data_IF_078261388005
#
_entry.id   IF_078261388005
#
_cell.length_a   1.000
_cell.length_b   1.000
_cell.length_c   1.000
_cell.angle_alpha   90.00
_cell.angle_beta   90.00
_cell.angle_gamma   90.00
#
_symmetry.space_group_name_H-M   'P 1'
#
loop_
_entity.id
_entity.type
_entity.pdbx_description
1 polymer ?
#
# COMPACT_ATOMS: atom_id res chain seq x y z
N UNK A 1 39.19 41.87 -29.49
CA UNK A 1 38.61 43.35 -29.17
C UNK A 1 37.34 42.64 -28.01
N UNK A 2 37.98 42.67 -26.86
CA UNK A 2 38.42 43.95 -25.98
C UNK A 2 37.50 44.80 -25.52
N UNK A 3 37.48 45.13 -24.22
CA UNK A 3 36.49 45.97 -23.28
C UNK A 3 34.99 46.08 -23.07
N UNK A 4 35.08 45.01 -21.45
CA UNK A 4 35.18 45.92 -20.68
C UNK A 4 34.37 46.39 -19.63
N UNK A 5 34.56 46.18 -18.61
CA UNK A 5 34.22 46.60 -17.10
C UNK A 5 33.15 47.54 -16.28
N UNK A 6 32.71 47.08 -15.51
CA UNK A 6 33.09 47.72 -14.05
C UNK A 6 31.86 47.55 -13.26
N UNK A 7 31.99 47.52 -12.11
CA UNK A 7 31.69 47.59 -10.44
C UNK A 7 31.25 48.54 -10.33
N UNK A 8 30.25 48.38 -8.91
CA UNK A 8 30.09 49.64 -7.81
C UNK A 8 28.81 49.06 -7.32
N UNK A 9 28.70 49.17 -6.29
CA UNK A 9 29.66 49.40 -4.93
C UNK A 9 28.87 49.27 -4.06
N UNK A 10 28.67 48.36 -2.49
CA UNK A 10 27.73 48.64 -1.46
C UNK A 10 27.62 50.37 -0.90
N UNK A 11 27.39 51.04 -0.08
CA UNK A 11 27.42 50.95 1.40
C UNK A 11 26.95 50.29 2.56
N UNK A 12 27.28 50.08 3.90
CA UNK A 12 27.19 49.50 4.82
C UNK A 12 26.69 51.13 5.66
N UNK A 13 25.89 50.88 6.25
CA UNK A 13 25.66 51.80 8.13
C UNK A 13 24.98 50.97 9.08
N UNK A 14 25.58 50.44 9.98
CA UNK A 14 25.99 50.84 11.14
C UNK A 14 24.98 51.05 12.45
N UNK A 15 24.55 50.23 12.92
CA UNK A 15 24.33 50.50 14.92
C UNK A 15 23.33 51.86 15.31
N UNK A 16 22.77 50.84 16.02
CA UNK A 16 22.43 51.66 17.78
C UNK A 16 22.01 50.24 18.49
N UNK A 17 23.00 49.89 20.13
CA UNK A 17 22.38 49.35 21.06
C UNK A 17 21.21 50.47 21.45
N UNK A 18 20.81 49.83 22.00
CA UNK A 18 19.71 50.17 23.65
C UNK A 18 19.59 49.37 24.66
N UNK A 19 19.53 49.51 25.64
CA UNK A 19 19.59 48.51 26.58
C UNK A 19 18.17 49.10 27.39
N UNK A 20 17.46 47.73 27.91
CA UNK A 20 15.87 48.37 28.88
C UNK A 20 15.66 47.34 29.51
N UNK A 21 16.25 46.69 30.61
CA UNK A 21 15.32 46.07 32.14
C UNK A 21 14.43 45.54 32.41
N UNK A 22 15.08 44.31 33.05
CA UNK A 22 14.03 43.34 33.62
C UNK A 22 13.46 43.96 34.97
N UNK A 23 11.93 43.45 35.25
CA UNK A 23 11.87 43.98 36.62
C UNK A 23 11.42 42.52 37.39
N UNK A 24 11.99 42.13 38.26
CA UNK A 24 12.27 41.53 39.77
C UNK A 24 10.65 40.72 39.79
N UNK A 25 10.93 39.60 39.92
CA UNK A 25 9.50 38.80 41.08
C UNK A 25 9.24 39.38 42.69
N UNK A 26 7.96 39.35 42.50
CA UNK A 26 7.49 39.62 44.51
C UNK A 26 6.71 38.44 44.43
N UNK A 27 7.44 37.59 45.53
CA UNK A 27 6.97 36.67 46.54
C UNK A 27 5.88 37.13 46.76
N UNK A 28 4.31 36.23 47.16
CA UNK A 28 3.37 36.52 48.62
C UNK A 28 3.41 34.89 48.81
N UNK A 29 4.08 34.73 49.83
CA UNK A 29 3.18 33.52 50.80
C UNK A 29 2.28 33.99 51.53
N UNK A 30 1.06 33.31 51.73
CA UNK A 30 0.00 33.12 52.67
C UNK A 30 -0.59 31.69 53.09
N UNK A 31 -0.33 31.25 54.12
CA UNK A 31 -0.95 29.87 54.54
C UNK A 31 -2.93 30.25 54.65
N UNK A 32 -3.05 28.75 54.64
CA UNK A 32 -4.34 28.98 54.41
C UNK A 32 -5.05 27.43 55.16
N UNK A 33 -4.75 26.94 56.42
CA UNK A 33 -5.47 25.61 56.88
C UNK A 33 -6.66 25.36 56.43
N UNK A 34 -7.27 24.89 55.50
CA UNK A 34 -8.59 24.56 55.56
C UNK A 34 -8.65 22.86 55.47
N UNK A 35 -9.60 22.54 56.71
CA UNK A 35 -10.06 21.14 57.41
C UNK A 35 -10.83 20.34 56.14
N UNK A 36 -10.06 18.75 55.86
CA UNK A 36 -10.70 17.89 55.13
C UNK A 36 -11.82 17.56 55.44
N UNK A 37 -13.27 17.77 54.81
CA UNK A 37 -14.47 17.08 54.83
C UNK A 37 -14.62 15.59 54.86
N UNK A 38 -14.79 14.40 55.44
CA UNK A 38 -15.22 13.24 55.46
C UNK A 38 -16.29 13.31 54.25
N UNK A 39 -16.69 13.76 53.23
CA UNK A 39 -17.90 13.47 52.27
C UNK A 39 -17.61 13.92 51.01
N UNK A 40 -16.33 13.05 50.41
CA UNK A 40 -16.09 13.12 49.17
C UNK A 40 -15.50 11.70 48.83
N UNK A 41 -16.31 10.33 48.83
CA UNK A 41 -15.74 9.43 48.88
C UNK A 41 -16.84 8.29 48.26
N UNK A 42 -17.85 8.61 47.29
CA UNK A 42 -18.57 7.96 46.37
C UNK A 42 -18.59 8.49 44.85
N UNK A 43 -18.05 8.68 44.60
CA UNK A 43 -17.81 7.94 42.94
C UNK A 43 -16.37 8.23 42.14
N UNK A 44 -15.97 6.54 42.17
CA UNK A 44 -15.61 6.33 41.62
C UNK A 44 -15.92 4.73 41.10
N UNK A 45 -16.55 4.32 40.59
CA UNK A 45 -17.19 3.06 39.99
C UNK A 45 -18.07 3.39 38.86
N UNK A 46 -17.36 2.91 37.62
CA UNK A 46 -17.88 2.52 36.61
C UNK A 46 -17.51 3.20 35.19
N UNK A 47 -15.87 2.76 34.65
CA UNK A 47 -15.41 3.20 33.95
C UNK A 47 -14.34 2.15 33.16
N UNK A 48 -14.58 0.55 33.32
CA UNK A 48 -13.92 -0.77 33.18
C UNK A 48 -14.50 -1.35 32.21
N UNK A 49 -14.96 -1.33 31.23
CA UNK A 49 -15.66 -2.71 30.11
C UNK A 49 -15.53 -1.84 29.41
N UNK A 50 -14.72 -1.77 28.53
CA UNK A 50 -14.46 -1.36 27.21
C UNK A 50 -12.78 -2.16 26.61
N UNK A 51 -12.25 -2.49 27.03
CA UNK A 51 -10.85 -2.64 26.44
C UNK A 51 -11.08 -4.65 26.84
N UNK A 52 -12.03 -5.35 26.57
CA UNK A 52 -11.92 -6.88 26.64
C UNK A 52 -12.79 -7.34 25.36
N UNK A 53 -13.76 -6.43 24.75
CA UNK A 53 -13.98 -7.29 23.19
C UNK A 53 -13.34 -6.75 22.08
N UNK A 54 -12.22 -5.54 22.09
CA UNK A 54 -11.41 -5.77 20.91
C UNK A 54 -10.19 -6.65 20.96
N UNK A 55 -9.79 -6.93 21.85
CA UNK A 55 -8.65 -8.27 22.75
C UNK A 55 -8.75 -9.37 22.02
N UNK A 56 -10.61 -10.09 22.41
CA UNK A 56 -10.95 -10.86 22.09
C UNK A 56 -10.92 -11.57 20.97
N UNK A 57 -11.71 -10.11 20.20
CA UNK A 57 -11.81 -10.14 18.83
C UNK A 57 -10.73 -10.45 17.72
N UNK A 58 -9.39 -9.85 18.16
CA UNK A 58 -7.95 -9.88 17.76
C UNK A 58 -7.58 -11.03 18.01
N UNK A 59 -7.65 -11.91 18.82
CA UNK A 59 -6.72 -13.19 19.55
C UNK A 59 -7.79 -14.18 18.24
N UNK A 60 -9.21 -14.15 17.90
CA UNK A 60 -10.49 -15.06 17.14
C UNK A 60 -9.50 -14.97 15.96
N UNK A 61 -8.86 -13.61 15.14
CA UNK A 61 -8.62 -13.72 13.90
C UNK A 61 -7.48 -14.14 13.51
N UNK A 62 -5.98 -13.99 15.00
CA UNK A 62 -5.50 -14.39 14.56
C UNK A 62 -5.10 -16.03 14.59
N UNK A 63 -5.72 -16.45 15.38
CA UNK A 63 -5.99 -18.01 15.45
C UNK A 63 -6.53 -18.88 13.79
N UNK A 64 -7.07 -18.28 13.39
CA UNK A 64 -7.92 -18.61 12.32
C UNK A 64 -7.05 -18.60 11.14
N UNK A 65 -6.52 -17.45 11.10
CA UNK A 65 -5.06 -17.29 10.18
C UNK A 65 -3.89 -18.64 10.67
N UNK A 66 -3.59 -18.28 11.49
CA UNK A 66 -2.41 -19.38 12.20
C UNK A 66 -3.22 -20.91 11.65
N UNK A 67 -4.81 -21.44 11.98
CA UNK A 67 -5.32 -22.64 11.36
C UNK A 67 -5.10 -22.71 9.91
N UNK A 68 -5.23 -20.78 8.80
CA UNK A 68 -5.05 -21.10 7.35
C UNK A 68 -2.91 -21.62 7.13
N UNK A 69 -2.36 -21.22 7.70
CA UNK A 69 -0.79 -21.24 7.22
C UNK A 69 -1.28 -22.97 7.86
N UNK A 70 -1.20 -23.70 9.12
CA UNK A 70 -1.29 -24.91 9.44
C UNK A 70 -2.05 -25.82 7.85
N UNK A 71 -3.07 -25.48 7.62
CA UNK A 71 -3.98 -25.98 6.63
C UNK A 71 -3.21 -25.89 4.93
N UNK A 72 -2.53 -25.15 4.75
CA UNK A 72 -1.86 -24.75 3.27
C UNK A 72 -0.60 -25.16 3.80
N UNK A 73 0.04 -25.48 4.39
CA UNK A 73 1.42 -25.35 4.43
C UNK A 73 2.33 -23.96 3.99
N UNK A 74 1.56 -23.26 4.61
CA UNK A 74 2.26 -21.76 4.08
C UNK A 74 2.50 -20.86 4.93
N UNK A 75 3.17 -19.74 4.87
CA UNK A 75 3.42 -18.81 5.32
C UNK A 75 2.51 -17.57 4.86
N UNK A 76 1.81 -17.65 5.76
CA UNK A 76 0.74 -15.93 5.40
C UNK A 76 0.86 -14.47 6.64
N UNK A 77 0.95 -13.28 5.50
CA UNK A 77 0.77 -12.32 6.14
C UNK A 77 -0.64 -10.96 5.78
N UNK A 78 -0.92 -10.90 6.57
CA UNK A 78 -2.20 -9.79 6.63
C UNK A 78 -1.89 -8.43 7.00
N UNK A 79 -3.04 -7.86 5.96
CA UNK A 79 -2.91 -6.28 6.74
C UNK A 79 -4.38 -5.80 6.53
N UNK A 80 -5.27 -5.50 7.21
CA UNK A 80 -6.30 -4.82 7.12
C UNK A 80 -6.22 -3.61 7.78
N UNK A 81 -7.47 -2.55 7.31
CA UNK A 81 -7.73 -1.25 8.33
C UNK A 81 -8.73 -0.82 7.32
N UNK A 82 -9.97 -1.37 7.91
CA UNK A 82 -11.38 -0.43 7.71
C UNK A 82 -11.18 1.20 8.04
N UNK A 83 -11.77 2.10 7.12
CA UNK A 83 -11.61 3.19 7.73
C UNK A 83 -12.55 4.19 8.15
N UNK A 84 -13.50 3.46 8.28
CA UNK A 84 -14.59 4.21 8.96
C UNK A 84 -14.28 4.02 10.19
N UNK A 85 -14.87 2.58 10.60
CA UNK A 85 -14.49 1.88 12.59
C UNK A 85 -13.47 1.96 12.83
N UNK A 86 -12.36 2.18 11.95
CA UNK A 86 -10.42 2.35 12.52
C UNK A 86 -10.13 0.57 13.06
N UNK A 87 -11.06 -0.27 12.70
CA UNK A 87 -10.57 -1.46 12.70
C UNK A 87 -9.52 -1.76 12.40
N UNK A 88 -8.68 -2.89 12.92
CA UNK A 88 -6.97 -3.59 11.86
C UNK A 88 -6.90 -4.47 12.35
N UNK A 89 -7.09 -5.74 11.38
CA UNK A 89 -6.25 -6.79 11.25
C UNK A 89 -4.66 -7.38 10.99
N UNK A 90 -3.72 -7.26 12.14
CA UNK A 90 -2.17 -7.67 11.35
C UNK A 90 -1.67 -8.70 11.44
N UNK A 91 -1.91 -9.69 10.88
CA UNK A 91 -0.81 -10.89 11.31
C UNK A 91 0.16 -10.96 10.19
N UNK A 92 1.69 -11.46 11.24
CA UNK A 92 2.52 -11.00 9.94
C UNK A 92 3.08 -9.61 9.28
N UNK A 93 2.27 -8.88 9.65
CA UNK A 93 2.18 -7.72 8.90
C UNK A 93 3.02 -6.71 8.29
N UNK A 94 4.09 -7.18 9.32
CA UNK A 94 5.32 -6.31 8.78
C UNK A 94 6.90 -6.72 8.38
N UNK A 95 6.83 -8.32 8.35
CA UNK A 95 7.38 -9.51 8.00
C UNK A 95 7.34 -9.31 6.12
N UNK A 96 8.61 -9.13 5.14
CA UNK A 96 8.27 -9.37 4.36
C UNK A 96 7.92 -10.64 3.16
N UNK A 97 7.48 -10.56 2.23
CA UNK A 97 6.87 -11.37 1.08
C UNK A 97 7.29 -11.11 -0.04
N UNK A 98 7.83 -12.04 -0.84
CA UNK A 98 8.00 -11.49 -2.08
C UNK A 98 7.04 -10.64 -2.98
N UNK A 99 7.30 -9.37 -3.57
CA UNK A 99 5.54 -8.97 -4.30
C UNK A 99 5.00 -9.23 -5.72
N UNK A 100 6.19 -9.58 -6.19
CA UNK A 100 5.50 -10.56 -7.55
C UNK A 100 4.74 -9.52 -8.65
N UNK A 101 3.83 -8.93 -9.29
CA UNK A 101 3.05 -8.46 -9.56
C UNK A 101 2.73 -7.01 -9.61
N UNK A 102 3.08 -7.26 -7.94
CA UNK A 102 2.02 -6.10 -6.83
C UNK A 102 2.87 -4.65 -7.57
N UNK A 103 3.86 -4.60 -7.67
CA UNK A 103 4.57 -3.71 -8.30
C UNK A 103 3.68 -2.34 -9.84
N UNK A 104 2.88 -3.59 -10.05
CA UNK A 104 2.67 -3.06 -11.16
C UNK A 104 1.54 -1.89 -11.22
N UNK A 105 0.70 -2.24 -10.00
CA UNK A 105 -0.10 -1.11 -10.08
C UNK A 105 0.78 0.52 -9.19
N UNK A 106 2.06 0.46 -8.74
CA UNK A 106 2.97 0.97 -8.28
C UNK A 106 3.58 1.99 -9.43
N UNK A 107 3.39 0.94 -10.64
CA UNK A 107 4.21 1.58 -12.05
C UNK A 107 3.53 2.59 -12.56
N UNK A 108 2.02 2.00 -12.95
CA UNK A 108 1.30 2.66 -13.19
C UNK A 108 0.54 4.42 -12.68
N UNK A 109 0.86 4.19 -11.42
CA UNK A 109 0.92 5.15 -10.52
C UNK A 109 2.27 6.11 -10.37
N UNK A 110 3.34 5.43 -10.40
CA UNK A 110 4.52 6.40 -10.96
C UNK A 110 4.74 7.19 -12.23
N UNK A 111 4.26 6.44 -13.44
CA UNK A 111 3.69 6.94 -14.52
C UNK A 111 2.62 8.31 -14.33
N UNK A 112 1.56 7.98 -14.23
CA UNK A 112 0.40 9.00 -13.42
C UNK A 112 1.10 10.12 -12.87
N UNK A 113 2.01 10.03 -11.50
CA UNK A 113 2.09 10.94 -11.03
C UNK A 113 3.10 11.80 -11.73
N UNK A 114 4.37 11.23 -12.05
CA UNK A 114 5.45 11.45 -12.04
C UNK A 114 5.90 11.99 -13.72
N UNK A 115 5.21 11.15 -14.48
CA UNK A 115 5.45 11.45 -15.92
C UNK A 115 4.28 12.64 -16.71
N UNK A 116 3.20 11.69 -16.65
CA UNK A 116 2.06 12.27 -17.04
C UNK A 116 1.53 14.14 -16.34
N UNK A 117 1.35 14.80 -17.10
CA UNK A 117 0.90 15.69 -16.65
C UNK A 117 -0.43 16.57 -16.63
N UNK A 118 -0.77 15.97 -18.07
CA UNK A 118 -1.92 16.52 -19.19
C UNK A 118 -2.38 15.53 -20.08
N UNK A 119 -2.03 14.55 -19.97
CA UNK A 119 -2.17 13.15 -20.90
C UNK A 119 -1.52 12.97 -22.16
N UNK A 120 -0.34 13.31 -22.04
CA UNK A 120 0.41 13.55 -23.47
C UNK A 120 1.17 12.86 -23.29
N UNK A 121 2.14 12.19 -22.15
CA UNK A 121 3.08 10.78 -21.87
C UNK A 121 1.61 9.52 -22.09
N UNK A 122 0.74 9.84 -21.56
CA UNK A 122 -0.10 8.35 -21.30
C UNK A 122 -0.74 8.09 -23.01
N UNK A 123 -0.96 9.18 -23.70
CA UNK A 123 -1.23 9.19 -24.94
C UNK A 123 -0.15 8.57 -25.81
N UNK A 124 1.30 8.91 -25.14
CA UNK A 124 2.57 8.48 -26.34
C UNK A 124 2.44 6.63 -26.60
N UNK A 125 2.76 6.21 -28.09
CA UNK A 125 2.25 4.60 -28.65
C UNK A 125 3.82 4.48 -28.23
N UNK A 126 3.90 3.36 -27.68
CA UNK A 126 5.14 2.42 -27.84
C UNK A 126 5.12 1.69 -28.78
N UNK A 127 5.99 1.38 -29.69
CA UNK A 127 6.45 0.35 -30.53
C UNK A 127 7.27 -0.47 -29.74
N UNK A 128 7.63 -1.95 -29.66
CA UNK A 128 7.87 -2.90 -28.93
C UNK A 128 7.93 -3.90 -29.80
N UNK A 129 9.40 -5.01 -29.76
CA UNK A 129 9.45 -6.49 -30.53
C UNK A 129 9.11 -7.47 -29.75
N UNK A 130 9.46 -8.72 -30.85
CA UNK A 130 9.34 -9.76 -29.84
C UNK A 130 10.02 -10.29 -28.67
N UNK A 131 11.38 -9.49 -28.71
CA UNK A 131 12.28 -9.58 -27.83
C UNK A 131 11.77 -9.21 -26.58
N UNK A 132 10.61 -8.26 -26.36
CA UNK A 132 10.09 -7.71 -25.41
C UNK A 132 9.45 -8.45 -24.66
N UNK A 133 8.43 -9.33 -25.38
CA UNK A 133 7.57 -10.14 -24.75
C UNK A 133 8.34 -11.09 -23.45
N UNK A 134 7.68 -11.28 -22.68
CA UNK A 134 7.80 -12.28 -21.32
C UNK A 134 6.78 -13.16 -21.55
N UNK A 135 6.98 -13.88 -22.10
CA UNK A 135 6.37 -15.28 -22.31
C UNK A 135 6.21 -16.44 -21.18
N UNK A 136 5.71 -17.19 -20.61
CA UNK A 136 4.14 -16.56 -20.43
C UNK A 136 3.54 -15.44 -19.72
N UNK A 137 2.81 -15.04 -20.04
CA UNK A 137 2.16 -13.59 -19.49
C UNK A 137 2.23 -12.44 -20.22
N UNK A 138 2.07 -12.44 -21.33
CA UNK A 138 2.52 -10.96 -21.71
C UNK A 138 1.29 -11.18 -23.43
N UNK A 139 0.36 -11.95 -23.03
CA UNK A 139 -0.64 -12.24 -24.07
C UNK A 139 -1.19 -10.81 -24.59
N UNK A 140 -1.47 -9.67 -23.68
CA UNK A 140 -1.97 -8.68 -24.48
C UNK A 140 -0.61 -8.11 -25.23
N UNK A 141 0.29 -7.92 -24.47
CA UNK A 141 1.31 -7.09 -25.62
C UNK A 141 1.67 -7.86 -26.90
N UNK A 142 1.63 -9.53 -26.80
CA UNK A 142 1.69 -9.97 -28.15
C UNK A 142 0.34 -9.76 -29.37
N UNK A 143 -0.69 -9.70 -28.66
CA UNK A 143 -1.54 -9.65 -29.70
C UNK A 143 -1.77 -8.09 -30.05
N UNK A 144 -0.89 -6.92 -29.78
CA UNK A 144 -0.51 -5.57 -30.11
C UNK A 144 0.52 -5.40 -30.33
N UNK A 145 1.50 -6.25 -31.15
CA UNK A 145 2.96 -6.27 -31.21
C UNK A 145 3.38 -5.51 -32.83
N UNK A 146 2.24 -5.59 -33.98
CA UNK A 146 2.33 -5.35 -34.84
C UNK A 146 2.20 -3.24 -34.90
N UNK A 147 1.10 -2.93 -33.76
CA UNK A 147 0.66 -1.76 -33.46
C UNK A 147 1.55 -1.05 -32.30
N UNK A 148 1.83 -1.91 -32.14
CA UNK A 148 2.18 -0.88 -30.24
C UNK A 148 1.21 -0.82 -29.08
N UNK A 149 1.45 -0.18 -28.32
CA UNK A 149 0.50 0.33 -27.44
C UNK A 149 0.62 1.27 -26.95
N UNK A 150 -0.51 2.38 -26.29
CA UNK A 150 0.11 3.77 -25.63
C UNK A 150 0.23 3.10 -24.09
N UNK A 151 0.68 4.53 -23.83
CA UNK A 151 1.24 4.46 -22.20
C UNK A 151 0.11 3.80 -21.39
N UNK A 152 -0.86 4.11 -21.21
CA UNK A 152 -2.23 3.79 -20.88
C UNK A 152 -2.95 2.31 -21.34
N UNK A 153 -2.35 2.46 -22.30
CA UNK A 153 -2.76 0.85 -22.66
C UNK A 153 -2.22 0.04 -22.20
N UNK A 154 -0.77 0.10 -22.24
CA UNK A 154 0.41 -0.65 -20.87
C UNK A 154 -0.19 -0.84 -19.79
N UNK A 155 -0.43 0.22 -19.32
CA UNK A 155 -0.99 0.39 -17.68
C UNK A 155 -2.02 -0.54 -17.14
N UNK A 156 -3.37 0.02 -18.29
CA UNK A 156 -4.20 -0.80 -18.02
C UNK A 156 -4.11 -2.36 -18.21
N UNK A 157 -3.58 -2.78 -19.28
CA UNK A 157 -3.06 -4.24 -19.09
C UNK A 157 -1.92 -4.94 -18.10
N UNK A 158 -1.32 -3.88 -17.67
CA UNK A 158 -0.39 -4.39 -16.43
C UNK A 158 -1.23 -4.70 -15.42
N UNK A 159 -2.13 -4.25 -15.12
CA UNK A 159 -2.93 -4.13 -13.66
C UNK A 159 -4.30 -5.19 -14.34
N UNK A 160 -4.94 -5.35 -14.86
CA UNK A 160 -6.15 -5.82 -15.63
C UNK A 160 -5.65 -7.76 -15.75
N UNK A 161 -4.97 -7.75 -16.37
CA UNK A 161 -4.58 -9.04 -16.96
C UNK A 161 -3.29 -9.45 -16.41
N UNK A 162 -2.80 -8.64 -16.09
CA UNK A 162 -1.14 -8.67 -15.22
C UNK A 162 -0.04 -8.71 -15.97
N UNK A 163 -0.14 -8.28 -17.27
CA UNK A 163 0.94 -8.38 -18.19
C UNK A 163 2.33 -8.23 -18.11
N UNK A 164 3.29 -9.16 -18.33
CA UNK A 164 4.38 -8.80 -17.61
C UNK A 164 5.91 -8.22 -18.36
N UNK A 165 5.20 -8.01 -20.16
CA UNK A 165 6.08 -7.35 -21.08
C UNK A 165 5.47 -5.50 -20.98
N UNK A 166 4.24 -5.47 -20.71
CA UNK A 166 3.74 -4.65 -20.46
C UNK A 166 4.50 -4.24 -19.06
N UNK A 167 4.71 -4.84 -17.94
CA UNK A 167 4.86 -4.44 -16.81
C UNK A 167 6.32 -3.53 -17.04
N UNK A 168 7.22 -4.30 -17.99
CA UNK A 168 8.55 -4.02 -17.93
C UNK A 168 8.67 -2.92 -19.04
N UNK A 169 8.02 -2.34 -19.57
CA UNK A 169 8.00 -1.40 -20.87
C UNK A 169 7.50 -0.31 -19.74
N UNK A 170 6.56 -0.50 -18.87
CA UNK A 170 6.29 0.89 -18.08
C UNK A 170 7.64 1.22 -16.90
N UNK A 171 8.28 -0.10 -16.57
CA UNK A 171 9.45 0.29 -15.62
C UNK A 171 10.73 0.91 -16.60
N UNK A 172 10.92 0.43 -17.81
CA UNK A 172 11.53 1.35 -18.89
C UNK A 172 11.46 2.96 -18.74
N UNK A 173 10.50 3.35 -18.99
CA UNK A 173 10.11 4.70 -18.82
C UNK A 173 10.16 5.17 -17.69
N UNK A 174 9.89 4.78 -16.51
CA UNK A 174 10.02 4.87 -15.19
C UNK A 174 11.54 4.92 -14.82
N UNK A 175 12.66 4.33 -15.45
CA UNK A 175 13.88 4.38 -15.49
C UNK A 175 14.70 2.99 -14.92
N UNK A 176 13.94 1.68 -15.04
CA UNK A 176 14.17 0.64 -14.55
C UNK A 176 13.43 0.26 -13.22
N UNK A 177 13.59 -1.19 -12.34
CA UNK A 177 13.11 -1.18 -11.60
C UNK A 177 13.06 -0.34 -10.30
N UNK A 178 14.43 0.01 -10.20
CA UNK A 178 14.67 0.89 -8.71
C UNK A 178 13.78 1.81 -8.92
N UNK A 179 12.97 2.54 -9.58
CA UNK A 179 12.16 3.32 -9.61
C UNK A 179 10.90 3.20 -8.66
N UNK A 180 10.41 1.95 -9.13
CA UNK A 180 9.27 1.67 -8.40
C UNK A 180 9.89 1.76 -6.25
N UNK A 181 10.89 1.33 -6.06
CA UNK A 181 11.78 1.81 -4.45
C UNK A 181 11.61 3.18 -4.30
N UNK A 182 12.27 4.11 -5.24
CA UNK A 182 12.32 5.49 -5.31
C UNK A 182 10.91 5.61 -4.88
N UNK A 183 9.72 5.58 -5.62
CA UNK A 183 8.53 5.88 -5.53
C UNK A 183 7.64 5.60 -4.19
N UNK A 184 8.10 3.93 -3.64
CA UNK A 184 7.60 3.72 -2.55
C UNK A 184 7.90 4.65 -1.31
N UNK A 185 9.00 5.10 -1.51
CA UNK A 185 9.70 5.90 -0.13
C UNK A 185 9.21 7.48 -0.56
N UNK A 186 8.71 7.88 -1.80
CA UNK A 186 8.25 9.15 -1.52
C UNK A 186 6.63 9.49 -1.51
N UNK A 187 6.34 7.81 -1.15
CA UNK A 187 4.76 7.63 -0.28
C UNK A 187 5.52 7.26 1.08
N UNK A 188 6.09 7.57 1.63
CA UNK A 188 6.71 6.98 2.72
C UNK A 188 6.66 5.59 3.35
N UNK A 189 6.62 4.75 2.26
CA UNK A 189 6.99 3.23 2.43
C UNK A 189 8.40 2.86 2.14
N UNK A 190 8.72 2.44 3.56
CA UNK A 190 10.33 1.91 3.23
C UNK A 190 10.83 0.67 3.30
N UNK A 191 9.78 0.12 3.55
CA UNK A 191 9.78 -1.49 3.19
C UNK A 191 9.81 -1.97 1.63
N UNK A 192 9.15 -1.76 1.03
CA UNK A 192 8.63 -2.06 -0.61
C UNK A 192 9.99 -1.95 -1.25
N UNK A 193 10.58 -2.46 -2.08
CA UNK A 193 11.75 -2.51 -2.96
C UNK A 193 11.69 -3.49 -3.85
N UNK A 194 11.87 -2.72 -5.52
CA UNK A 194 11.50 -3.53 -6.71
C UNK A 194 13.57 -3.10 -7.48
N UNK A 195 13.91 -4.77 -7.65
CA UNK A 195 15.39 -4.90 -7.74
C UNK A 195 15.34 -5.06 -9.69
N UNK A 196 14.14 -6.35 -9.63
CA UNK A 196 14.76 -6.67 -11.09
C UNK A 196 13.85 -6.61 -11.91
N UNK A 197 13.86 -7.12 -13.62
CA UNK A 197 12.78 -7.09 -14.35
C UNK A 197 11.50 -8.59 -14.20
N UNK A 198 10.78 -8.63 -14.90
CA UNK A 198 9.87 -9.74 -15.62
C UNK A 198 10.62 -10.37 -16.52
N UNK A 199 10.97 -11.79 -16.01
CA UNK A 199 10.13 -12.74 -15.27
C UNK A 199 10.96 -12.85 -14.01
N UNK A 200 12.13 -12.53 -13.62
CA UNK A 200 12.92 -12.86 -12.41
C UNK A 200 12.71 -12.52 -11.02
N UNK A 201 11.85 -11.27 -11.68
CA UNK A 201 11.23 -10.80 -9.98
C UNK A 201 10.58 -12.07 -9.42
N UNK A 202 9.87 -12.58 -10.22
CA UNK A 202 8.59 -13.84 -9.46
C UNK A 202 9.95 -15.44 -9.13
N UNK A 203 11.15 -15.24 -9.29
CA UNK A 203 11.42 -16.50 -8.37
C UNK A 203 11.29 -16.51 -6.81
N UNK A 204 10.99 -15.20 -6.70
CA UNK A 204 10.07 -15.60 -5.38
C UNK A 204 10.96 -16.11 -3.87
N UNK A 205 12.61 -16.01 -3.98
CA UNK A 205 12.99 -17.35 -2.71
C UNK A 205 12.54 -16.19 -1.43
N UNK A 206 12.12 -17.14 -0.84
CA UNK A 206 11.94 -16.32 0.58
C UNK A 206 13.06 -15.99 1.43
N UNK A 207 14.07 -16.08 1.57
CA UNK A 207 15.28 -15.83 2.45
C UNK A 207 15.57 -14.39 1.39
N UNK A 208 15.19 -13.98 0.35
CA UNK A 208 16.09 -12.55 -0.31
C UNK A 208 15.12 -11.64 0.00
N UNK A 209 15.88 -10.43 0.15
CA UNK A 209 15.43 -8.98 0.19
C UNK A 209 15.01 -8.37 -1.08
N UNK A 210 15.24 -8.51 -1.99
CA UNK A 210 14.95 -8.35 -3.30
C UNK A 210 13.69 -8.71 -3.97
N UNK A 211 12.85 -7.20 -4.24
CA UNK A 211 12.00 -7.84 -4.74
C UNK A 211 10.41 -7.99 -4.01
N UNK A 212 10.74 -7.38 -2.65
CA UNK A 212 10.00 -8.01 -1.31
C UNK A 212 8.90 -6.59 -1.12
N UNK A 213 8.03 -7.03 -0.44
CA UNK A 213 7.34 -5.32 0.62
C UNK A 213 6.52 -6.57 1.68
N UNK A 214 6.00 -5.94 2.61
CA UNK A 214 5.04 -6.34 3.65
C UNK A 214 3.52 -6.15 3.62
N UNK A 215 2.92 -6.80 3.83
CA UNK A 215 1.55 -6.50 4.44
C UNK A 215 1.00 -4.91 4.54
N UNK A 216 1.98 -4.50 5.40
CA UNK A 216 1.56 -3.48 6.29
C UNK A 216 1.66 -2.56 4.54
N UNK A 217 3.20 -2.58 4.67
CA UNK A 217 3.60 -1.61 3.21
C UNK A 217 2.71 -0.85 2.35
N UNK A 218 2.44 -2.83 1.86
CA UNK A 218 2.02 -2.26 0.42
C UNK A 218 0.71 -2.14 0.45
N UNK A 219 -0.07 -2.89 1.46
CA UNK A 219 -1.55 -2.19 1.41
C UNK A 219 -1.98 -0.62 1.87
N UNK A 220 -0.78 0.07 2.54
CA UNK A 220 -0.87 1.27 2.98
C UNK A 220 -0.29 2.29 1.62
N UNK A 221 0.01 1.79 1.15
CA UNK A 221 0.73 2.23 -0.32
C UNK A 221 -0.58 2.03 -1.10
N UNK A 222 -1.40 1.22 -1.29
CA UNK A 222 -2.50 0.98 -2.36
C UNK A 222 -3.55 1.95 -1.45
N UNK A 223 -3.65 2.18 -0.32
CA UNK A 223 -4.92 3.33 0.31
C UNK A 223 -4.26 4.36 0.10
N UNK A 224 -2.98 4.63 -0.22
CA UNK A 224 -2.78 5.99 -0.19
C UNK A 224 -2.79 6.28 -1.97
N UNK A 225 -3.19 5.68 -2.49
CA UNK A 225 -2.59 5.62 -4.03
C UNK A 225 -4.52 6.04 -4.53
N UNK A 226 -5.34 4.96 -3.71
CA UNK A 226 -6.57 4.77 -3.80
C UNK A 226 -7.37 6.41 -3.35
N UNK A 227 -7.51 5.98 -2.20
CA UNK A 227 -7.95 6.70 -1.00
C UNK A 227 -7.39 8.57 -0.55
N UNK A 228 -5.98 8.41 -0.54
CA UNK A 228 -5.53 9.60 -0.39
C UNK A 228 -5.23 10.34 -1.02
N UNK A 229 -4.04 11.32 -1.17
CA UNK A 229 -3.63 12.42 -1.75
C UNK A 229 -2.45 12.33 -2.44
N UNK A 230 -1.75 10.73 -2.72
CA UNK A 230 -0.82 10.66 -3.28
C UNK A 230 -0.71 11.02 -5.11
N UNK A 231 -1.85 10.79 -5.63
CA UNK A 231 -2.31 11.03 -6.67
C UNK A 231 -3.07 12.18 -6.83
N UNK A 232 -3.60 13.08 -7.67
CA UNK A 232 -4.67 13.76 -8.31
C UNK A 232 -5.74 13.20 -8.30
N UNK A 233 -6.78 14.19 -8.39
CA UNK A 233 -7.60 13.27 -8.71
C UNK A 233 -8.02 12.64 -9.77
N UNK A 234 -7.99 13.34 -11.19
CA UNK A 234 -8.18 12.51 -12.02
C UNK A 234 -7.17 11.33 -12.05
N UNK A 235 -5.90 11.36 -12.02
CA UNK A 235 -5.36 10.22 -12.09
C UNK A 235 -5.88 8.85 -10.68
N UNK A 236 -5.87 9.26 -9.76
CA UNK A 236 -6.29 8.72 -8.83
C UNK A 236 -7.76 7.56 -9.21
N UNK A 237 -8.64 8.32 -10.01
CA UNK A 237 -9.74 7.63 -10.71
C UNK A 237 -9.58 6.53 -11.69
N UNK A 238 -8.56 7.09 -12.63
CA UNK A 238 -7.97 6.61 -13.65
C UNK A 238 -7.31 4.91 -12.95
N UNK A 239 -6.35 5.55 -11.87
CA UNK A 239 -5.45 4.12 -11.58
C UNK A 239 -6.84 3.00 -11.21
N UNK A 240 -7.74 3.76 -10.05
CA UNK A 240 -8.92 3.12 -9.40
C UNK A 240 -9.87 2.40 -10.52
N UNK A 241 -9.92 3.08 -11.33
CA UNK A 241 -10.69 2.25 -12.85
C UNK A 241 -10.29 1.21 -13.16
N UNK A 242 -8.57 1.00 -13.47
CA UNK A 242 -8.21 -0.18 -14.04
C UNK A 242 -7.61 -0.94 -12.88
N UNK A 243 -8.12 -0.75 -11.47
CA UNK A 243 -8.00 -2.22 -10.73
C UNK A 243 -9.27 -2.57 -10.13
N UNK A 244 -10.51 -1.46 -10.45
CA UNK A 244 -11.93 -2.51 -10.49
C UNK A 244 -11.79 -3.34 -11.43
N UNK A 245 -11.07 -3.25 -12.88
CA UNK A 245 -11.34 -4.11 -13.98
C UNK A 245 -10.33 -5.33 -13.99
N UNK A 246 -9.61 -5.13 -12.72
CA UNK A 246 -8.30 -6.54 -12.51
C UNK A 246 -9.51 -8.50 -12.87
N UNK A 247 -9.26 -9.01 -13.52
CA UNK A 247 -9.16 -10.32 -14.42
C UNK A 247 -8.59 -11.24 -13.42
N UNK A 248 -8.00 -10.95 -12.79
CA UNK A 248 -6.81 -12.24 -11.92
C UNK A 248 -6.72 -12.20 -10.60
N UNK A 249 -7.81 -11.82 -10.34
CA UNK A 249 -8.42 -12.36 -8.47
C UNK A 249 -9.65 -13.09 -8.06
N UNK A 250 -10.28 -13.55 -9.31
CA UNK A 250 -11.37 -14.21 -9.41
C UNK A 250 -11.30 -15.40 -8.07
N UNK A 251 -10.56 -15.95 -8.19
CA UNK A 251 -10.28 -17.11 -7.33
C UNK A 251 -9.31 -16.83 -5.78
N UNK A 252 -9.19 -15.34 -5.70
CA UNK A 252 -9.09 -14.68 -4.35
C UNK A 252 -9.72 -13.38 -3.90
N UNK A 253 -9.33 -12.39 -3.92
CA UNK A 253 -10.49 -11.63 -3.22
C UNK A 253 -11.98 -11.38 -3.56
N UNK A 254 -12.18 -11.71 -4.69
CA UNK A 254 -13.97 -12.04 -5.26
C UNK A 254 -14.18 -13.33 -5.09
N UNK A 255 -13.67 -14.57 -4.80
CA UNK A 255 -14.24 -15.82 -3.93
C UNK A 255 -13.81 -15.24 -2.09
N UNK A 256 -13.27 -14.95 -1.70
CA UNK A 256 -13.18 -14.64 -0.41
C UNK A 256 -14.46 -13.75 0.09
N UNK A 257 -14.47 -12.76 -0.38
CA UNK A 257 -15.43 -11.28 0.08
C UNK A 257 -17.03 -11.55 -0.29
N UNK A 258 -17.77 -10.88 0.17
CA UNK A 258 -19.13 -11.02 -0.30
C UNK A 258 -19.19 -10.09 -1.52
N UNK A 259 -20.19 -10.62 -2.17
CA UNK A 259 -20.43 -10.64 -4.12
C UNK A 259 -20.90 -8.84 -4.13
N UNK A 260 -21.40 -8.31 -2.95
CA UNK A 260 -21.90 -6.90 -3.20
C UNK A 260 -20.91 -6.14 -2.75
N UNK A 261 -20.09 -6.62 -2.50
CA UNK A 261 -18.72 -5.67 -1.89
C UNK A 261 -17.84 -5.51 -3.72
N UNK A 262 -17.77 -4.17 -3.80
CA UNK A 262 -17.07 -3.23 -5.01
C UNK A 262 -14.91 -3.83 -4.53
N UNK A 263 -14.19 -4.34 -5.15
CA UNK A 263 -13.09 -4.67 -5.34
C UNK A 263 -12.40 -4.00 -6.15
N UNK A 264 -11.08 -2.91 -5.95
CA UNK A 264 -10.08 -2.61 -6.55
C UNK A 264 -8.59 -3.38 -6.59
N UNK A 265 -8.15 -3.93 -6.72
CA UNK A 265 -7.29 -5.53 -6.33
C UNK A 265 -5.68 -4.78 -7.57
N UNK A 266 -5.03 -5.87 -7.28
CA UNK A 266 -3.88 -6.15 -7.95
C UNK A 266 -3.48 -7.56 -7.28
N UNK A 267 -2.99 -8.73 -8.17
CA UNK A 267 -2.31 -9.82 -7.38
C UNK A 267 -1.02 -9.75 -8.49
N UNK A 268 -0.44 -10.79 -7.53
CA UNK A 268 0.76 -11.37 -7.57
C UNK A 268 1.23 -12.43 -7.51
N UNK A 269 1.85 -13.74 -7.90
CA UNK A 269 2.01 -14.62 -8.41
C UNK A 269 3.29 -14.98 -8.59
N UNK A 270 4.21 -15.90 -7.70
CA UNK A 270 5.37 -16.47 -8.28
C UNK A 270 6.05 -17.97 -7.73
N UNK A 271 7.12 -18.03 -7.75
CA UNK A 271 7.64 -19.58 -7.52
C UNK A 271 7.63 -19.30 -6.30
N UNK A 272 7.69 -20.56 -5.42
CA UNK A 272 7.45 -21.10 -3.71
C UNK A 272 5.70 -21.03 -3.34
N UNK A 273 5.23 -21.57 -4.28
CA UNK A 273 3.33 -21.05 -4.28
C UNK A 273 2.77 -19.54 -3.95
N UNK A 274 4.22 -19.06 -4.45
CA UNK A 274 3.31 -17.33 -4.19
C UNK A 274 2.21 -16.55 -4.47
N UNK A 275 1.25 -16.56 -3.57
CA UNK A 275 -0.32 -15.73 -4.09
C UNK A 275 -0.31 -14.97 -3.18
N UNK A 276 -0.90 -13.60 -3.86
CA UNK A 276 -0.81 -12.39 -2.84
C UNK A 276 -2.18 -11.62 -4.20
N UNK A 277 -2.73 -10.88 -3.13
CA UNK A 277 -3.67 -10.50 -2.96
C UNK A 277 -3.58 -8.94 -2.71
N UNK A 278 -3.85 -7.50 -2.98
CA UNK A 278 -3.56 -6.26 -2.23
C UNK A 278 -4.46 -5.00 -3.14
N UNK A 279 -5.44 -4.57 -2.42
CA UNK A 279 -6.56 -3.47 -2.39
C UNK A 279 -7.30 -2.99 -1.52
N UNK A 280 -7.99 -2.06 -2.31
CA UNK A 280 -8.89 -1.35 -1.57
C UNK A 280 -10.27 -1.75 -1.94
N UNK A 281 -11.40 -1.94 -0.82
CA UNK A 281 -12.64 -2.67 -0.40
C UNK A 281 -13.75 -2.00 -0.53
N UNK A 282 -14.78 -1.92 -1.03
CA UNK A 282 -15.75 -0.78 -0.24
C UNK A 282 -17.12 -1.85 0.23
N UNK A 283 -17.42 -1.65 1.60
CA UNK A 283 -18.67 -2.87 1.97
C UNK A 283 -19.73 -2.50 1.35
N UNK A 284 -20.78 -3.03 2.10
CA UNK A 284 -21.92 -2.71 1.12
C UNK A 284 -22.82 -1.42 1.63
N UNK A 285 -22.01 -0.69 3.04
CA UNK A 285 -22.14 0.62 3.45
C UNK A 285 -21.54 1.55 2.68
N UNK A 286 -20.17 1.35 1.89
CA UNK A 286 -19.87 2.21 0.90
C UNK A 286 -18.14 2.60 1.90
N UNK A 287 -18.17 1.80 3.07
CA UNK A 287 -17.30 2.15 3.58
C UNK A 287 -15.88 1.75 3.20
N UNK A 288 -14.67 1.91 2.79
CA UNK A 288 -13.03 1.34 2.41
C UNK A 288 -12.54 0.68 3.14
N UNK A 289 -12.25 -0.48 2.73
CA UNK A 289 -11.14 -0.99 3.84
C UNK A 289 -10.19 -1.20 2.79
N UNK A 290 -8.49 -0.90 3.53
CA UNK A 290 -7.55 -1.58 2.36
C UNK A 290 -7.27 -3.09 3.05
N UNK A 291 -6.68 -3.89 2.31
CA UNK A 291 -6.93 -4.97 2.38
C UNK A 291 -5.40 -5.82 1.69
N UNK A 292 -4.50 -6.64 2.35
CA UNK A 292 -3.29 -6.90 1.73
C UNK A 292 -3.09 -8.37 2.42
N UNK A 293 -3.39 -9.29 1.84
CA UNK A 293 -2.92 -11.01 1.61
C UNK A 293 -1.75 -11.61 1.02
N UNK A 294 -1.08 -11.70 1.77
CA UNK A 294 0.37 -12.68 1.37
C UNK A 294 0.80 -13.62 1.68
N UNK A 295 0.92 -14.40 0.55
CA UNK A 295 1.64 -15.67 1.08
C UNK A 295 3.12 -16.55 0.13
N UNK A 296 3.50 -17.19 0.62
CA UNK A 296 4.40 -17.93 0.74
C UNK A 296 4.76 -19.45 0.88
N UNK A 297 5.48 -20.74 0.77
CA UNK A 297 5.10 -21.88 0.67
C UNK A 297 6.55 -22.39 0.62
N UNK A 298 7.21 -23.10 1.56
CA UNK A 298 8.69 -23.62 1.86
C UNK A 298 9.30 -24.22 0.63
N UNK A 299 8.53 -24.88 -0.49
CA UNK A 299 8.97 -25.98 -2.02
C UNK A 299 8.96 -24.67 -3.00
N UNK A 300 10.13 -24.81 -3.44
CA UNK A 300 10.34 -23.50 -4.91
C UNK A 300 9.54 -23.76 -5.81
N UNK A 301 9.10 -25.60 -5.88
CA UNK A 301 7.80 -25.95 -7.09
C UNK A 301 6.72 -26.07 -6.44
N UNK A 302 6.23 -25.43 -5.46
CA UNK A 302 4.90 -25.70 -4.80
C UNK A 302 3.92 -24.68 -5.64
N UNK A 303 2.63 -25.88 -6.00
CA UNK A 303 2.10 -24.92 -6.97
C UNK A 303 0.99 -23.99 -5.40
N UNK A 304 0.65 -23.15 -6.55
CA UNK A 304 -0.21 -21.65 -4.83
C UNK A 304 -1.60 -22.18 -5.39
N UNK A 305 -1.89 -21.66 -4.06
CA UNK A 305 -3.39 -22.27 -3.64
C UNK A 305 -3.89 -20.49 -3.52
N UNK A 306 -4.65 -20.86 -4.52
CA UNK A 306 -5.49 -18.90 -4.51
C UNK A 306 -6.42 -19.35 -3.40
N UNK A 307 -7.09 -20.32 -2.90
CA UNK A 307 -8.07 -20.29 -2.16
C UNK A 307 -7.77 -19.57 -0.82
N UNK A 308 -6.54 -20.41 -0.46
CA UNK A 308 -5.60 -19.38 1.12
C UNK A 308 -5.90 -18.14 1.16
N UNK A 309 -5.91 -17.38 0.04
CA UNK A 309 -5.65 -15.71 0.03
C UNK A 309 -7.37 -15.36 0.11
N UNK A 310 -8.51 -16.48 -0.24
CA UNK A 310 -9.81 -15.92 -0.32
C UNK A 310 -10.33 -16.63 1.51
N UNK A 311 -9.62 -17.57 1.52
CA UNK A 311 -10.20 -17.85 3.20
C UNK A 311 -9.87 -16.91 4.09
N UNK A 312 -8.54 -16.49 4.18
CA UNK A 312 -7.91 -15.43 4.38
C UNK A 312 -8.78 -13.96 4.62
N UNK A 313 -9.15 -13.69 3.33
CA UNK A 313 -9.73 -12.19 3.26
C UNK A 313 -11.45 -12.55 3.74
N UNK A 314 -11.78 -13.68 3.62
CA UNK A 314 -13.14 -14.05 4.35
C UNK A 314 -13.39 -13.92 5.95
N UNK A 315 -11.91 -14.62 6.71
CA UNK A 315 -11.58 -14.60 7.98
C UNK A 315 -12.02 -13.02 8.40
N UNK A 316 -10.86 -11.73 7.49
CA UNK A 316 -10.69 -10.35 7.59
C UNK A 316 -12.02 -10.02 7.76
N UNK A 317 -12.99 -10.65 6.75
CA UNK A 317 -14.01 -10.29 6.52
C UNK A 317 -15.17 -9.97 7.66
N UNK A 318 -15.37 -11.22 7.79
CA UNK A 318 -15.78 -11.52 9.05
C UNK A 318 -15.70 -10.81 10.39
N UNK A 319 -14.39 -10.45 10.92
CA UNK A 319 -13.97 -8.99 11.97
C UNK A 319 -14.13 -8.08 11.48
N UNK A 320 -14.35 -7.78 10.74
CA UNK A 320 -14.26 -6.13 10.35
C UNK A 320 -15.73 -5.42 10.34
N UNK A 321 -16.54 -6.48 10.04
CA UNK A 321 -17.86 -6.09 10.03
C UNK A 321 -18.78 -6.61 10.90
N UNK A 322 -18.33 -7.78 11.79
CA UNK A 322 -19.00 -7.93 12.95
C UNK A 322 -19.55 -6.39 13.78
N UNK A 323 -20.75 -5.99 14.14
CA UNK A 323 -21.83 -5.05 15.04
C UNK A 323 -20.56 -5.29 16.28
N UNK A 324 -20.13 -3.80 16.50
CA UNK A 324 -19.30 -3.79 18.18
C UNK A 324 -20.76 -4.09 19.36
N UNK A 325 -20.40 -4.66 19.92
CA UNK A 325 -21.20 -5.77 20.92
C UNK A 325 -21.63 -7.23 20.34
N UNK A 326 -21.46 -8.21 19.71
CA UNK A 326 -22.18 -9.37 19.78
C UNK A 326 -20.82 -10.28 20.16
N UNK A 327 -20.34 -10.13 20.89
CA UNK A 327 -19.20 -11.28 21.76
C UNK A 327 -20.34 -12.22 22.92
#
# INVERSE_FOLDING_TARGET
>A
MVYGGATKGCPSTSITEDNGLCPRAKERKILGSGKLSRRALLAAGTATVLTGTTAYAADDVTARLRALEERYDARLGVFAHHLATKRSVRFRAGERFPMCSLFKALAAAAVLRDLDRDGEVLARRIHYTEDDLVMPGSDQTAAHLAEGMTIAELAEVAITYSDNAAGNLLLRELGGPTAITRFARSLGDRVTRLDRWEPELNTAEPWRRTDTTSPYAIGRTYGRLVLGDALNRRDRELLTHWLLSNTTSVDRFHAGLPKTWTIADKTGSGSYGTANDVGVVWTDDGDPVVLAVLSTMPAPDAVRDDALVADAARAVADILTRPAGTA
#
